data_IF_470080268746
#
_entry.id   IF_470080268746
#
_cell.length_a   1.000
_cell.length_b   1.000
_cell.length_c   1.000
_cell.angle_alpha   90.00
_cell.angle_beta   90.00
_cell.angle_gamma   90.00
#
_symmetry.space_group_name_H-M   'P 1'
#
loop_
_entity.id
_entity.type
_entity.pdbx_description
1 polymer ?
#
# COMPACT_ATOMS: atom_id res chain seq x y z
N UNK A 1 6.15 20.69 -31.28
CA UNK A 1 5.52 22.14 -30.50
C UNK A 1 5.69 21.78 -29.18
N UNK A 2 6.86 22.39 -28.43
CA UNK A 2 6.87 22.22 -27.15
C UNK A 2 5.60 22.41 -26.21
N UNK A 3 4.92 21.93 -25.39
CA UNK A 3 4.06 21.93 -24.39
C UNK A 3 4.74 22.77 -23.46
N UNK A 4 4.67 23.98 -23.26
CA UNK A 4 4.89 24.73 -21.67
C UNK A 4 4.79 23.41 -20.40
N UNK A 5 5.55 23.27 -19.87
CA UNK A 5 5.78 22.48 -18.78
C UNK A 5 4.71 23.10 -17.96
N UNK A 6 3.77 22.82 -17.25
CA UNK A 6 2.90 23.04 -16.03
C UNK A 6 3.89 22.81 -15.13
N UNK A 7 3.39 23.95 -13.95
CA UNK A 7 3.73 24.15 -12.71
C UNK A 7 3.86 22.31 -11.66
N UNK A 8 4.53 21.35 -12.29
CA UNK A 8 4.67 20.44 -11.38
C UNK A 8 5.29 20.63 -9.79
N UNK A 9 5.20 20.80 -8.88
CA UNK A 9 6.12 20.65 -7.50
C UNK A 9 6.74 20.12 -8.05
N UNK A 10 8.49 20.34 -7.46
CA UNK A 10 9.59 19.83 -7.70
C UNK A 10 9.75 18.15 -7.19
N UNK A 11 8.73 18.59 -6.17
CA UNK A 11 8.27 17.10 -6.05
C UNK A 11 7.74 17.48 -4.51
N UNK A 12 6.49 15.92 -4.53
CA UNK A 12 5.20 16.53 -3.64
C UNK A 12 5.97 16.24 -2.00
N UNK A 13 5.30 16.66 -0.81
CA UNK A 13 5.59 16.57 0.63
C UNK A 13 5.99 15.02 1.03
N UNK A 14 7.07 14.76 2.39
CA UNK A 14 7.09 13.86 2.27
C UNK A 14 7.53 14.27 3.83
N UNK A 15 6.64 13.57 5.02
CA UNK A 15 6.66 13.95 6.61
C UNK A 15 7.05 12.53 7.70
N UNK A 16 7.98 12.93 8.13
CA UNK A 16 8.69 11.57 9.03
C UNK A 16 7.97 11.56 10.66
N UNK A 17 7.13 10.44 10.60
CA UNK A 17 6.23 10.66 11.86
C UNK A 17 7.54 9.36 12.55
N UNK A 18 8.78 10.52 13.69
CA UNK A 18 9.97 9.78 13.91
C UNK A 18 9.34 9.67 15.56
N UNK A 19 10.56 9.24 16.74
CA UNK A 19 10.27 9.19 17.90
C UNK A 19 10.69 7.63 18.25
N UNK A 20 11.13 7.72 19.64
CA UNK A 20 11.81 6.35 20.44
C UNK A 20 10.71 5.41 20.09
N UNK A 21 11.00 4.10 20.33
CA UNK A 21 10.50 2.67 20.65
C UNK A 21 8.99 2.69 21.34
N UNK A 22 7.78 2.75 21.06
CA UNK A 22 6.66 2.37 22.33
C UNK A 22 5.86 4.08 22.39
N UNK A 23 6.49 5.06 21.58
CA UNK A 23 6.27 6.53 21.56
C UNK A 23 4.63 6.51 21.18
N UNK A 24 3.85 5.67 20.66
CA UNK A 24 2.47 5.50 20.08
C UNK A 24 2.41 6.17 18.39
N UNK A 25 3.95 5.93 17.49
CA UNK A 25 3.83 6.28 16.23
C UNK A 25 3.01 5.68 15.67
N UNK A 26 2.56 4.59 15.51
CA UNK A 26 1.68 3.79 14.85
C UNK A 26 0.22 4.35 14.95
N UNK A 27 -0.37 4.58 16.04
CA UNK A 27 -1.87 5.24 16.62
C UNK A 27 -1.61 6.61 16.44
N UNK A 28 -0.56 7.10 16.25
CA UNK A 28 -0.55 8.39 15.76
C UNK A 28 -0.79 8.73 14.18
N UNK A 29 -0.38 8.02 13.42
CA UNK A 29 -0.09 8.22 11.94
C UNK A 29 -1.83 7.12 11.48
N UNK A 30 -2.38 6.56 12.69
CA UNK A 30 -3.16 5.78 12.26
C UNK A 30 -4.54 7.10 11.78
N UNK A 31 -4.09 7.96 13.46
CA UNK A 31 -5.33 8.93 13.56
C UNK A 31 -5.14 10.36 12.78
N UNK A 32 -3.83 10.43 12.18
CA UNK A 32 -3.60 11.51 11.44
C UNK A 32 -4.53 10.90 10.06
N UNK A 33 -4.15 9.96 9.57
CA UNK A 33 -4.45 9.29 8.14
C UNK A 33 -5.76 9.57 8.05
N UNK A 34 -7.02 8.94 9.60
CA UNK A 34 -8.50 9.60 9.48
C UNK A 34 -9.05 11.10 9.22
N UNK A 35 -8.16 11.69 10.16
CA UNK A 35 -8.58 13.28 10.38
C UNK A 35 -8.39 13.71 8.30
N UNK A 36 -6.95 13.55 7.81
CA UNK A 36 -6.76 13.95 6.75
C UNK A 36 -7.37 13.57 5.47
N UNK A 37 -8.44 12.42 5.74
CA UNK A 37 -9.18 11.53 5.23
C UNK A 37 -10.43 12.54 4.93
N UNK A 38 -10.96 12.73 6.23
CA UNK A 38 -12.14 13.87 6.67
C UNK A 38 -11.90 14.94 5.80
N UNK A 39 -10.58 15.41 5.71
CA UNK A 39 -9.93 17.08 5.39
C UNK A 39 -9.63 17.02 3.55
N UNK A 40 -10.25 15.49 3.28
CA UNK A 40 -10.00 14.96 2.27
C UNK A 40 -8.71 15.43 1.13
N UNK A 41 -7.84 15.62 2.00
CA UNK A 41 -5.92 15.88 2.09
C UNK A 41 -5.10 14.45 1.04
N UNK A 42 -5.22 14.43 0.03
CA UNK A 42 -4.36 13.27 -0.89
C UNK A 42 -2.87 12.93 0.10
N UNK A 43 -2.81 11.84 0.15
CA UNK A 43 -1.84 11.18 0.72
C UNK A 43 -1.66 9.78 0.79
N UNK A 44 -0.41 9.24 1.51
CA UNK A 44 -0.33 7.79 1.12
C UNK A 44 0.72 7.62 2.84
N UNK A 45 0.42 6.46 3.56
CA UNK A 45 1.47 6.20 4.43
C UNK A 45 2.51 5.29 3.73
N UNK A 46 3.72 5.85 4.03
CA UNK A 46 5.23 4.66 3.68
C UNK A 46 5.68 4.33 4.85
N UNK A 47 5.37 3.03 5.14
CA UNK A 47 6.20 2.35 5.81
C UNK A 47 7.79 2.02 5.87
N UNK A 48 8.46 2.84 6.74
CA UNK A 48 10.15 3.15 6.28
C UNK A 48 10.49 2.10 6.95
N UNK A 49 9.96 0.88 8.09
CA UNK A 49 10.34 0.35 8.98
C UNK A 49 9.73 -1.06 8.70
N UNK A 50 10.54 -2.29 8.84
CA UNK A 50 10.22 -3.44 8.34
C UNK A 50 9.35 -4.52 9.59
N UNK A 51 8.80 -3.34 10.55
CA UNK A 51 8.58 -4.29 12.03
C UNK A 51 6.88 -4.85 11.81
N UNK A 52 6.49 -5.05 10.50
CA UNK A 52 5.29 -5.43 9.94
C UNK A 52 3.83 -4.54 10.28
N UNK A 53 3.55 -2.94 11.09
CA UNK A 53 2.55 -2.62 11.18
C UNK A 53 1.90 -1.70 9.69
N UNK A 54 0.81 -1.84 9.79
CA UNK A 54 0.41 -1.37 8.63
C UNK A 54 -1.18 -0.46 9.12
N UNK A 55 -2.36 -0.13 8.89
CA UNK A 55 -3.31 0.84 8.99
C UNK A 55 -4.31 0.08 9.25
N UNK A 56 -4.03 -1.44 8.14
CA UNK A 56 -4.86 -2.35 8.82
C UNK A 56 -5.19 -3.11 9.83
N UNK A 57 -4.11 -2.68 11.29
CA UNK A 57 -3.53 -3.57 12.14
C UNK A 57 -4.48 -2.99 13.51
N UNK A 58 -4.92 -1.91 12.57
CA UNK A 58 -5.67 -0.93 13.84
C UNK A 58 -7.40 -0.86 13.37
N UNK A 59 -7.52 -1.43 12.07
CA UNK A 59 -8.71 -1.79 11.71
C UNK A 59 -9.66 -3.34 11.78
N UNK A 60 -8.56 -4.38 12.17
CA UNK A 60 -9.29 -5.45 11.84
C UNK A 60 -8.96 -6.50 13.19
N UNK A 61 -10.00 -7.47 13.45
CA UNK A 61 -10.17 -7.70 14.33
C UNK A 61 -8.52 -8.56 15.21
N UNK A 62 -8.19 -8.56 16.64
CA UNK A 62 -6.99 -8.50 16.95
C UNK A 62 -6.32 -9.97 16.55
N UNK A 63 -6.88 -11.21 16.36
CA UNK A 63 -6.56 -12.46 16.05
C UNK A 63 -6.13 -12.45 14.67
N UNK A 64 -6.76 -11.92 13.93
CA UNK A 64 -6.67 -11.73 12.53
C UNK A 64 -5.48 -10.58 12.05
N UNK A 65 -5.13 -9.57 12.90
CA UNK A 65 -3.99 -8.72 13.05
C UNK A 65 -2.68 -9.98 13.49
N UNK A 66 -2.75 -10.47 14.21
CA UNK A 66 -1.33 -11.81 14.58
C UNK A 66 -1.42 -12.35 14.01
N UNK A 67 -2.41 -13.16 13.18
CA UNK A 67 -1.86 -14.10 12.17
C UNK A 67 -1.35 -13.46 10.78
N UNK A 68 -1.89 -12.40 10.42
CA UNK A 68 -1.76 -11.52 9.18
C UNK A 68 -0.29 -10.66 9.58
N UNK A 69 0.90 -10.79 10.86
CA UNK A 69 1.88 -9.67 10.72
C UNK A 69 3.17 -10.53 10.42
N UNK A 70 4.03 -10.13 9.21
CA UNK A 70 5.08 -10.43 8.91
C UNK A 70 6.05 -9.42 9.41
N UNK A 71 6.89 -10.02 10.45
CA UNK A 71 7.87 -8.81 11.01
C UNK A 71 9.70 -9.27 9.92
N UNK A 72 9.54 -8.36 8.89
CA UNK A 72 10.81 -7.83 8.45
C UNK A 72 11.55 -7.38 9.04
N UNK A 73 12.84 -7.79 8.48
CA UNK A 73 14.32 -7.18 8.48
C UNK A 73 14.59 -6.01 7.87
N UNK A 74 15.63 -5.24 8.37
CA UNK A 74 15.92 -4.39 7.91
C UNK A 74 17.09 -4.73 6.88
N UNK A 75 17.20 -4.51 5.32
CA UNK A 75 18.10 -5.45 4.50
C UNK A 75 18.42 -3.76 3.53
N UNK A 76 19.52 -3.71 3.40
CA UNK A 76 20.35 -2.67 2.20
C UNK A 76 19.09 -2.62 0.81
N UNK A 77 19.02 -3.83 0.33
CA UNK A 77 17.58 -3.62 -0.64
C UNK A 77 16.34 -3.05 -0.19
N UNK A 78 15.83 -3.56 1.10
CA UNK A 78 14.74 -2.62 1.82
C UNK A 78 15.00 -1.41 1.66
N UNK A 79 16.31 -0.73 2.60
CA UNK A 79 16.31 0.61 2.74
C UNK A 79 16.81 1.11 1.29
N UNK A 80 17.25 0.73 -0.01
CA UNK A 80 17.28 1.33 -1.07
C UNK A 80 15.65 1.50 -2.03
N UNK A 81 15.13 0.57 -1.85
CA UNK A 81 13.46 0.40 -2.43
C UNK A 81 12.98 1.05 -1.48
N UNK A 82 12.70 1.70 -0.28
CA UNK A 82 12.13 3.04 0.18
C UNK A 82 13.21 4.36 0.19
N UNK A 83 13.90 4.37 -0.19
CA UNK A 83 14.58 5.51 -0.56
C UNK A 83 14.42 6.03 -2.22
N UNK A 84 14.55 4.56 -3.23
CA UNK A 84 13.84 5.33 -4.09
C UNK A 84 12.39 5.45 -4.50
N UNK A 85 11.27 4.97 -3.43
CA UNK A 85 9.92 5.40 -3.22
C UNK A 85 9.77 6.65 -2.97
N UNK A 86 10.69 7.30 -1.98
CA UNK A 86 10.43 8.74 -1.08
C UNK A 86 10.68 9.84 -2.46
N UNK A 87 11.90 9.14 -3.27
CA UNK A 87 12.70 9.98 -4.42
C UNK A 87 11.29 10.31 -5.71
N UNK A 88 10.67 9.88 -5.87
CA UNK A 88 9.68 8.88 -7.27
C UNK A 88 7.88 9.08 -6.49
N UNK A 89 8.14 9.28 -5.42
CA UNK A 89 7.01 9.49 -4.82
C UNK A 89 5.87 10.49 -5.46
N UNK A 90 4.54 9.96 -5.62
CA UNK A 90 3.44 10.35 -6.49
C UNK A 90 2.43 10.93 -5.94
N UNK A 91 2.55 11.17 -4.39
CA UNK A 91 1.64 11.96 -3.75
C UNK A 91 2.32 12.38 -2.45
N UNK A 92 1.60 13.06 -1.86
CA UNK A 92 2.15 13.51 -0.28
C UNK A 92 2.34 12.26 0.58
N UNK A 93 3.42 12.41 1.11
CA UNK A 93 3.56 11.04 2.32
C UNK A 93 3.79 11.48 3.82
N UNK A 94 3.14 10.84 4.24
CA UNK A 94 3.81 10.38 5.76
C UNK A 94 4.39 9.00 5.75
N UNK A 95 5.57 9.04 6.39
CA UNK A 95 6.45 8.22 6.78
C UNK A 95 6.33 7.78 7.73
N UNK A 96 6.29 6.60 8.19
CA UNK A 96 6.73 5.64 9.40
C UNK A 96 7.86 5.29 9.57
N UNK A 97 8.02 5.72 10.99
CA UNK A 97 9.98 4.96 10.85
C UNK A 97 10.13 4.30 11.89
N UNK A 98 11.13 3.04 12.16
CA UNK A 98 11.72 2.85 13.02
C UNK A 98 12.21 3.87 14.29
N UNK A 99 11.72 2.77 15.34
CA UNK A 99 12.27 3.83 16.59
C UNK A 99 13.95 3.70 17.43
N UNK A 100 14.36 3.50 16.42
CA UNK A 100 16.07 3.47 17.06
C UNK A 100 16.65 2.80 15.33
N UNK A 101 16.74 4.00 14.36
CA UNK A 101 17.13 4.11 13.21
C UNK A 101 18.84 4.06 13.62
N UNK A 102 19.43 2.90 13.11
CA UNK A 102 20.92 3.11 12.51
C UNK A 102 21.56 4.16 11.40
N UNK A 103 22.71 4.96 11.82
CA UNK A 103 23.23 5.73 10.78
C UNK A 103 23.06 5.26 9.23
N UNK A 104 23.56 3.90 9.05
CA UNK A 104 23.16 4.00 7.59
C UNK A 104 21.12 3.99 7.25
N UNK A 105 20.37 3.65 7.93
CA UNK A 105 19.33 3.38 7.76
C UNK A 105 18.54 5.09 7.67
N UNK A 106 19.33 6.10 8.35
CA UNK A 106 18.58 7.49 8.20
C UNK A 106 18.88 8.11 6.79
N UNK A 107 19.78 7.47 5.71
CA UNK A 107 19.73 8.07 4.72
C UNK A 107 18.48 8.28 3.82
N UNK A 108 17.56 7.06 4.43
CA UNK A 108 16.32 7.50 3.78
C UNK A 108 15.55 8.46 4.46
N UNK A 109 15.76 9.42 5.49
CA UNK A 109 15.36 10.76 5.62
C UNK A 109 15.93 11.44 5.06
N UNK A 110 17.11 11.65 4.47
CA UNK A 110 17.50 13.25 3.51
C UNK A 110 16.40 12.79 2.13
N UNK A 111 15.69 12.00 2.02
CA UNK A 111 14.28 12.32 0.51
C UNK A 111 13.55 12.96 1.39
N UNK A 112 13.12 13.14 2.99
CA UNK A 112 11.97 13.68 3.55
C UNK A 112 12.23 14.98 3.66
N UNK A 113 10.66 16.13 3.56
CA UNK A 113 11.23 17.31 3.46
C UNK A 113 10.66 17.80 4.80
N UNK A 114 9.83 17.07 5.63
CA UNK A 114 9.59 17.90 7.14
C UNK A 114 9.44 16.84 8.22
N UNK A 115 9.35 16.79 9.43
CA UNK A 115 9.15 15.55 10.48
C UNK A 115 8.34 16.24 11.82
N UNK A 116 7.65 15.25 12.26
CA UNK A 116 7.18 15.28 13.53
C UNK A 116 7.45 14.57 14.46
N UNK A 117 7.81 14.91 15.45
CA UNK A 117 8.80 13.95 16.43
C UNK A 117 7.59 13.81 17.72
N UNK A 118 7.25 12.41 18.15
CA UNK A 118 6.82 12.05 19.28
C UNK A 118 7.68 11.18 20.26
N UNK A 119 7.69 11.77 21.20
CA UNK A 119 8.33 11.74 22.28
C UNK A 119 7.79 10.92 23.34
N UNK A 120 7.34 9.48 24.11
CA UNK A 120 6.84 9.00 25.03
C UNK A 120 7.73 9.66 26.44
N UNK A 121 6.88 9.69 27.03
CA UNK A 121 7.46 9.84 28.67
C UNK A 121 7.23 8.68 29.44
N UNK A 122 8.21 8.78 29.73
CA UNK A 122 8.62 7.50 30.89
C UNK A 122 8.83 7.71 32.55
N UNK A 123 7.72 7.16 33.54
CA UNK A 123 8.08 7.88 34.90
C UNK A 123 9.02 7.59 35.83
N UNK A 124 9.88 6.58 34.98
CA UNK A 124 10.98 5.85 36.10
C UNK A 124 12.59 6.40 35.38
N UNK A 125 11.88 7.45 34.39
CA UNK A 125 13.46 8.36 33.72
C UNK A 125 12.35 9.52 33.31
N UNK A 126 12.47 10.77 34.24
CA UNK A 126 11.98 11.95 33.65
C UNK A 126 12.86 12.85 33.03
N UNK A 127 13.81 12.00 32.36
CA UNK A 127 15.27 12.85 31.62
C UNK A 127 15.26 11.99 30.48
N UNK A 128 14.09 11.10 29.90
CA UNK A 128 14.05 10.39 28.97
C UNK A 128 13.74 11.50 27.74
N UNK A 129 13.02 12.01 27.91
CA UNK A 129 11.93 13.10 27.28
C UNK A 129 13.19 13.82 26.34
N UNK A 130 14.32 14.73 27.64
CA UNK A 130 14.80 15.23 26.72
C UNK A 130 16.04 14.93 25.91
N UNK A 131 16.40 13.69 26.59
CA UNK A 131 17.88 13.12 25.34
C UNK A 131 17.11 11.99 24.27
N UNK A 132 16.14 11.90 24.67
CA UNK A 132 15.34 11.35 23.34
C UNK A 132 14.94 12.63 22.61
N UNK A 133 14.33 13.54 22.83
CA UNK A 133 13.74 14.02 21.92
C UNK A 133 15.29 14.82 21.45
N UNK A 134 16.57 15.28 21.85
CA UNK A 134 17.68 15.70 21.94
C UNK A 134 18.42 14.63 20.80
N UNK A 135 18.13 13.88 20.77
CA UNK A 135 18.52 12.66 19.89
C UNK A 135 18.44 12.68 18.66
N UNK A 136 16.43 12.45 18.22
CA UNK A 136 15.97 12.85 17.15
C UNK A 136 16.19 14.13 16.48
N UNK A 137 16.22 15.13 17.23
CA UNK A 137 16.39 16.74 17.09
C UNK A 137 17.69 16.54 16.07
N UNK A 138 19.01 15.99 16.98
CA UNK A 138 20.13 15.52 15.65
C UNK A 138 20.05 14.63 14.49
N UNK A 139 19.37 13.60 14.79
CA UNK A 139 18.59 13.07 13.28
C UNK A 139 18.31 14.25 12.49
N UNK A 140 17.60 14.94 12.90
CA UNK A 140 16.85 15.26 11.53
C UNK A 140 18.08 16.64 11.10
N UNK A 141 18.19 17.14 12.03
CA UNK A 141 19.43 18.05 11.76
C UNK A 141 20.21 17.69 11.11
N UNK A 142 20.87 16.36 10.79
CA UNK A 142 21.98 16.15 10.29
C UNK A 142 21.87 15.60 8.93
N UNK A 143 20.08 14.81 8.82
CA UNK A 143 19.69 15.06 7.54
C UNK A 143 18.84 16.25 6.70
N UNK A 144 19.16 17.26 7.72
CA UNK A 144 18.43 18.84 6.82
C UNK A 144 17.18 18.64 7.11
N UNK A 145 16.64 17.59 7.60
CA UNK A 145 14.77 17.72 7.42
C UNK A 145 14.31 18.49 8.63
N UNK A 146 13.73 19.50 8.15
CA UNK A 146 12.79 20.20 9.37
C UNK A 146 11.47 20.12 10.30
N UNK A 147 11.77 20.22 11.78
CA UNK A 147 10.59 19.77 12.47
C UNK A 147 9.94 20.38 12.13
N UNK A 148 8.83 20.50 11.93
CA UNK A 148 7.04 20.64 11.71
C UNK A 148 6.34 20.71 13.49
N UNK A 149 6.53 19.95 13.92
CA UNK A 149 5.78 19.62 15.40
C UNK A 149 6.85 18.72 16.33
N UNK A 150 6.99 18.89 17.32
CA UNK A 150 7.13 17.97 18.72
C UNK A 150 6.22 17.85 19.82
N UNK A 151 5.82 16.13 19.78
CA UNK A 151 4.80 16.40 20.69
C UNK A 151 5.29 15.02 21.94
N UNK A 152 4.68 15.72 23.21
CA UNK A 152 4.91 14.68 24.04
C UNK A 152 3.59 13.36 23.85
N UNK A 153 3.86 11.94 24.22
CA UNK A 153 2.97 10.99 24.17
C UNK A 153 2.84 10.91 25.60
N UNK A 154 1.66 10.85 26.67
CA UNK A 154 1.47 10.54 27.76
C UNK A 154 0.50 10.32 27.72
N UNK A 155 0.67 8.53 28.14
CA UNK A 155 -0.61 7.25 27.93
C UNK A 155 -1.63 7.69 28.92
N UNK A 156 -1.58 8.60 30.21
CA UNK A 156 -2.63 8.54 30.99
C UNK A 156 -2.95 10.23 31.31
N UNK A 157 -2.08 11.09 30.78
CA UNK A 157 -2.73 12.51 30.42
C UNK A 157 -3.75 12.84 29.98
N UNK A 158 -4.28 14.44 29.47
CA UNK A 158 -4.99 15.22 28.73
C UNK A 158 -4.55 15.78 27.38
N UNK A 159 -4.21 15.40 26.28
CA UNK A 159 -4.17 16.10 25.33
C UNK A 159 -4.28 17.84 25.51
N UNK A 160 -3.37 18.32 24.82
CA UNK A 160 -3.06 20.01 25.16
C UNK A 160 -2.43 20.35 23.87
N UNK A 161 -2.85 21.32 23.35
CA UNK A 161 -2.14 22.24 22.52
C UNK A 161 -0.94 23.32 23.20
N UNK A 162 -0.20 22.94 23.09
CA UNK A 162 0.67 24.21 23.88
C UNK A 162 1.25 25.88 22.72
N UNK A 163 1.48 25.36 21.61
CA UNK A 163 1.78 26.13 20.58
C UNK A 163 1.62 25.72 19.13
N UNK A 164 1.04 26.27 18.46
CA UNK A 164 0.51 26.17 17.10
C UNK A 164 1.43 26.50 15.91
N UNK A 165 2.64 27.46 16.48
CA UNK A 165 3.61 28.03 15.48
C UNK A 165 4.61 28.80 16.46
N UNK A 166 5.96 28.99 15.64
CA UNK A 166 6.04 28.12 14.03
C UNK A 166 6.50 26.89 14.18
N UNK A 167 6.56 26.03 15.33
CA UNK A 167 6.76 24.54 15.19
C UNK A 167 5.48 23.89 16.69
N UNK A 168 4.63 23.21 16.37
CA UNK A 168 3.57 22.81 16.88
C UNK A 168 4.01 22.15 17.49
N UNK A 169 3.46 22.23 19.01
CA UNK A 169 3.95 21.67 20.43
C UNK A 169 2.85 21.32 20.86
N UNK A 170 2.46 20.22 21.41
CA UNK A 170 1.56 19.83 22.39
C UNK A 170 1.56 18.60 23.21
N UNK A 171 1.08 18.38 24.32
CA UNK A 171 1.03 16.97 24.80
C UNK A 171 -0.47 15.42 24.11
N UNK A 172 -0.11 14.76 24.06
CA UNK A 172 -1.16 14.03 22.99
C UNK A 172 -1.21 12.94 24.27
N UNK A 173 -2.50 12.36 24.46
CA UNK A 173 -2.67 11.07 25.24
C UNK A 173 -3.60 10.19 24.62
N UNK A 174 -3.53 9.22 25.42
CA UNK A 174 -4.63 8.06 25.18
C UNK A 174 -4.04 6.93 23.63
N UNK A 175 -2.81 7.41 23.26
CA UNK A 175 -2.19 6.63 22.26
C UNK A 175 -1.93 5.11 22.34
N UNK A 176 -3.27 4.49 22.61
CA UNK A 176 -3.53 3.04 22.83
C UNK A 176 -3.56 2.22 21.37
N UNK A 177 -3.27 1.25 21.81
CA UNK A 177 -3.57 0.36 20.17
C UNK A 177 -4.91 -0.08 20.24
N UNK A 178 -5.76 0.00 18.64
CA UNK A 178 -7.02 -0.51 18.58
C UNK A 178 -7.69 1.19 19.00
N UNK A 179 -7.22 1.94 19.56
CA UNK A 179 -8.23 3.44 19.73
C UNK A 179 -7.65 4.25 18.66
N UNK A 180 -8.62 5.14 18.59
CA UNK A 180 -8.02 6.62 17.40
C UNK A 180 -8.45 7.60 18.15
N UNK A 181 -7.60 8.80 18.05
CA UNK A 181 -7.50 9.89 19.12
C UNK A 181 -8.14 11.01 18.08
N UNK A 182 -9.28 11.71 18.84
CA UNK A 182 -9.59 12.93 17.82
C UNK A 182 -9.89 14.14 18.61
N UNK A 183 -8.77 15.23 18.80
CA UNK A 183 -8.72 15.88 19.67
C UNK A 183 -7.99 17.22 18.98
N UNK A 184 -8.40 18.48 19.42
CA UNK A 184 -7.90 19.59 19.07
C UNK A 184 -6.28 19.63 18.73
N UNK A 185 -5.61 18.84 19.27
CA UNK A 185 -3.85 18.70 19.13
C UNK A 185 -4.20 17.56 17.32
N UNK A 186 -4.60 16.70 17.42
CA UNK A 186 -4.80 16.03 16.24
C UNK A 186 -5.16 16.37 15.07
N UNK A 187 -6.59 17.58 15.44
CA UNK A 187 -7.29 18.52 14.25
C UNK A 187 -5.93 19.68 13.94
N UNK A 188 -5.20 20.35 14.69
CA UNK A 188 -4.34 21.30 14.41
C UNK A 188 -3.28 20.80 13.71
N UNK A 189 -2.61 19.51 14.21
CA UNK A 189 -1.88 18.60 12.70
C UNK A 189 -1.58 18.65 11.68
N UNK A 190 -3.25 18.14 11.56
CA UNK A 190 -3.87 17.61 10.24
C UNK A 190 -3.88 18.62 9.24
N UNK A 191 -4.25 20.10 9.97
CA UNK A 191 -4.39 21.54 9.70
C UNK A 191 -3.43 21.53 9.15
N UNK A 192 -2.36 21.62 9.71
CA UNK A 192 -0.80 21.90 9.75
C UNK A 192 -0.14 20.94 8.35
N UNK A 193 -0.37 19.80 8.44
CA UNK A 193 -0.50 18.37 7.79
C UNK A 193 -0.84 19.34 5.61
N UNK A 194 -2.15 19.49 5.72
CA UNK A 194 -3.07 19.92 5.17
C UNK A 194 -2.16 21.08 4.17
N UNK A 195 -1.78 22.13 5.26
CA UNK A 195 -1.51 23.38 4.68
C UNK A 195 0.15 22.68 3.69
N UNK A 196 1.14 22.01 4.58
CA UNK A 196 2.26 21.45 3.69
C UNK A 196 1.58 20.48 2.54
N UNK A 197 0.51 19.78 2.27
CA UNK A 197 0.11 18.81 1.13
C UNK A 197 -1.30 20.16 -0.07
N UNK A 198 -0.36 21.12 -0.30
CA UNK A 198 -1.04 21.78 -0.65
C UNK A 198 -1.72 21.53 -2.39
N UNK A 199 -1.85 20.56 -2.24
CA UNK A 199 -2.69 19.93 -3.45
C UNK A 199 -3.88 19.21 -3.23
N UNK A 200 -4.97 19.19 -3.93
CA UNK A 200 -6.07 18.52 -3.96
C UNK A 200 -6.19 17.76 -5.01
N UNK A 201 -7.09 16.79 -4.29
CA UNK A 201 -7.17 15.49 -4.73
C UNK A 201 -7.59 15.96 -6.06
N UNK A 202 -8.13 16.23 -6.91
CA UNK A 202 -8.20 15.87 -7.89
C UNK A 202 -7.47 16.65 -9.02
N UNK A 203 -6.71 17.80 -8.68
CA UNK A 203 -5.14 18.18 -9.04
C UNK A 203 -4.27 16.67 -9.37
N UNK A 204 -4.12 16.24 -8.02
CA UNK A 204 -2.77 14.69 -7.65
C UNK A 204 -3.52 13.68 -9.16
N UNK A 205 -5.40 13.68 -9.17
CA UNK A 205 -5.61 12.52 -10.11
C UNK A 205 -5.40 13.12 -11.84
N UNK A 206 -5.54 14.66 -11.74
CA UNK A 206 -5.16 14.99 -12.74
C UNK A 206 -3.53 14.51 -13.58
N UNK A 207 -2.74 15.02 -12.62
CA UNK A 207 -1.39 15.10 -13.02
C UNK A 207 -0.82 13.56 -13.05
N UNK A 208 -1.51 12.69 -12.01
CA UNK A 208 -1.59 11.25 -12.93
C UNK A 208 -1.90 10.44 -13.94
N UNK A 209 -3.26 11.09 -14.45
CA UNK A 209 -3.83 11.09 -15.84
C UNK A 209 -3.16 11.45 -16.46
N UNK A 210 -2.20 12.69 -16.57
CA UNK A 210 -1.53 13.12 -17.91
C UNK A 210 -0.12 12.42 -17.88
N UNK A 211 0.02 11.92 -16.95
CA UNK A 211 1.14 10.95 -17.00
C UNK A 211 0.76 8.96 -17.44
N UNK A 212 -0.26 9.50 -17.90
CA UNK A 212 -0.78 7.95 -17.94
C UNK A 212 0.28 7.23 -19.24
N UNK A 213 0.60 6.09 -19.51
CA UNK A 213 1.44 5.73 -20.55
C UNK A 213 0.36 5.29 -21.87
N UNK A 214 -0.43 5.66 -21.90
CA UNK A 214 -1.12 5.37 -23.13
C UNK A 214 -3.08 6.48 -22.77
N UNK A 215 -3.52 6.51 -24.31
CA UNK A 215 -4.22 7.72 -23.96
C UNK A 215 -6.25 6.76 -23.79
N UNK A 216 -6.31 5.65 -23.60
CA UNK A 216 -6.96 4.70 -23.02
C UNK A 216 -6.95 4.24 -21.67
N UNK A 217 -7.40 5.83 -20.98
CA UNK A 217 -7.14 5.36 -19.53
C UNK A 217 -8.50 5.26 -18.57
N UNK A 218 -8.71 3.93 -18.17
CA UNK A 218 -10.20 3.58 -17.38
C UNK A 218 -9.39 3.97 -15.74
N UNK A 219 -10.99 5.06 -15.13
CA UNK A 219 -10.73 5.40 -14.00
C UNK A 219 -11.78 4.83 -13.02
N UNK A 220 -11.29 3.99 -12.44
CA UNK A 220 -12.01 3.31 -11.21
C UNK A 220 -13.11 4.25 -10.49
N UNK A 221 -12.51 5.00 -9.99
CA UNK A 221 -13.74 5.93 -9.37
C UNK A 221 -14.87 6.07 -10.15
N UNK A 222 -14.89 6.76 -10.98
CA UNK A 222 -16.22 6.98 -12.02
C UNK A 222 -16.92 5.75 -12.62
N UNK A 223 -16.41 4.68 -12.72
CA UNK A 223 -17.08 3.64 -13.04
C UNK A 223 -18.04 3.09 -11.94
N UNK A 224 -17.01 3.24 -10.43
CA UNK A 224 -17.97 2.53 -9.47
C UNK A 224 -19.09 3.77 -9.17
N UNK A 225 -18.84 5.00 -9.60
CA UNK A 225 -19.82 5.65 -9.07
C UNK A 225 -21.41 5.69 -10.97
N UNK A 226 -21.05 5.46 -11.87
CA UNK A 226 -21.77 5.18 -12.99
C UNK A 226 -22.61 3.72 -12.48
N UNK A 227 -21.64 2.80 -11.32
CA UNK A 227 -22.46 1.25 -11.58
C UNK A 227 -23.58 1.85 -10.03
N UNK A 228 -23.61 3.30 -9.86
CA UNK A 228 -24.58 3.34 -8.50
C UNK A 228 -23.87 2.33 -7.52
N UNK A 229 -22.34 1.86 -7.06
CA UNK A 229 -22.44 0.89 -5.70
C UNK A 229 -22.79 1.61 -4.64
N UNK A 230 -23.08 1.03 -3.54
CA UNK A 230 -23.76 1.88 -2.51
C UNK A 230 -22.24 1.66 -1.68
N UNK A 231 -22.17 2.90 -0.94
CA UNK A 231 -21.11 3.27 -0.16
C UNK A 231 -19.71 3.03 -0.72
N UNK A 232 -19.57 3.11 -2.07
CA UNK A 232 -18.48 3.10 -2.99
C UNK A 232 -17.30 2.08 -2.65
N UNK A 233 -18.34 0.85 -2.42
CA UNK A 233 -17.94 -0.82 -2.16
C UNK A 233 -17.99 -1.45 -3.59
N UNK A 234 -17.25 -2.10 -4.44
CA UNK A 234 -16.78 -3.10 -5.04
C UNK A 234 -17.75 -4.11 -5.07
N UNK A 235 -18.21 -4.89 -5.97
CA UNK A 235 -18.92 -5.96 -6.10
C UNK A 235 -18.90 -6.99 -7.12
N UNK A 236 -18.53 -8.69 -6.78
CA UNK A 236 -18.28 -9.21 -7.52
C UNK A 236 -19.21 -9.60 -8.82
N UNK A 237 -20.45 -9.12 -8.88
CA UNK A 237 -21.26 -8.85 -10.04
C UNK A 237 -21.16 -7.75 -10.93
N UNK A 238 -20.61 -6.48 -10.57
CA UNK A 238 -19.86 -5.75 -11.33
C UNK A 238 -18.73 -5.99 -12.55
N UNK A 239 -18.09 -7.10 -12.42
CA UNK A 239 -16.89 -7.47 -13.15
C UNK A 239 -17.34 -7.83 -14.50
N UNK A 240 -18.85 -8.53 -14.95
CA UNK A 240 -19.17 -8.42 -16.25
C UNK A 240 -19.15 -6.95 -17.23
N UNK A 241 -19.92 -5.82 -16.34
CA UNK A 241 -19.70 -4.62 -16.55
C UNK A 241 -18.50 -3.90 -16.87
N UNK A 242 -18.01 -4.17 -15.71
CA UNK A 242 -15.92 -3.94 -15.56
C UNK A 242 -15.35 -4.17 -17.19
N UNK A 243 -15.56 -5.39 -17.12
CA UNK A 243 -14.68 -5.53 -18.39
C UNK A 243 -14.99 -4.95 -19.64
N UNK A 244 -16.14 -5.33 -20.20
CA UNK A 244 -16.18 -4.41 -21.28
C UNK A 244 -16.06 -3.19 -21.54
N UNK A 245 -15.34 -2.51 -20.53
CA UNK A 245 -14.63 -1.17 -20.84
C UNK A 245 -13.29 -1.23 -21.09
N UNK A 246 -12.57 -2.22 -21.55
CA UNK A 246 -11.22 -3.07 -21.69
C UNK A 246 -11.71 -3.01 -23.00
N UNK A 247 -11.07 -2.52 -24.06
CA UNK A 247 -10.70 -2.53 -25.59
C UNK A 247 -9.99 -3.22 -26.22
N UNK A 248 -10.67 -4.53 -26.62
CA UNK A 248 -10.08 -5.49 -27.44
C UNK A 248 -9.09 -4.86 -28.25
N UNK A 249 -7.60 -5.10 -28.65
CA UNK A 249 -6.54 -4.81 -28.98
C UNK A 249 -5.92 -3.90 -29.05
N UNK A 250 -6.32 -2.71 -27.56
CA UNK A 250 -6.08 -1.51 -27.57
C UNK A 250 -5.67 -1.78 -25.80
N UNK A 251 -4.03 -1.04 -26.00
CA UNK A 251 -3.40 -0.79 -24.68
C UNK A 251 -3.97 0.01 -23.69
N UNK A 252 -4.05 -0.24 -22.60
CA UNK A 252 -5.20 0.51 -21.45
C UNK A 252 -4.58 0.55 -20.21
N UNK A 253 -4.51 1.82 -19.57
CA UNK A 253 -4.11 2.48 -18.63
C UNK A 253 -5.47 1.97 -17.12
N UNK A 254 -5.10 1.82 -15.97
CA UNK A 254 -5.94 1.39 -14.88
C UNK A 254 -5.52 2.70 -13.70
N UNK A 255 -6.58 3.61 -13.13
CA UNK A 255 -6.55 4.42 -12.50
C UNK A 255 -7.22 4.09 -11.20
N UNK A 256 -6.55 4.28 -9.77
CA UNK A 256 -8.30 4.79 -9.02
C UNK A 256 -7.88 3.12 -8.20
N UNK A 257 -8.56 3.14 -6.95
CA UNK A 257 -8.74 1.85 -6.04
C UNK A 257 -10.10 0.66 -6.51
N UNK A 258 -9.46 -0.27 -6.44
CA UNK A 258 -10.32 -1.48 -6.61
C UNK A 258 -9.55 -2.81 -5.65
N UNK A 259 -10.69 -3.91 -5.79
CA UNK A 259 -10.03 -4.81 -4.80
C UNK A 259 -8.99 -5.88 -5.86
N UNK A 260 -8.04 -6.58 -5.46
CA UNK A 260 -7.35 -7.44 -6.68
C UNK A 260 -8.10 -8.25 -7.60
N UNK A 261 -8.96 -8.57 -7.68
CA UNK A 261 -9.98 -9.59 -8.22
C UNK A 261 -10.52 -8.63 -9.34
N UNK A 262 -10.92 -7.20 -9.32
CA UNK A 262 -10.73 -6.47 -10.32
C UNK A 262 -10.24 -6.55 -11.60
N UNK A 263 -8.60 -5.93 -10.95
CA UNK A 263 -7.26 -5.62 -11.85
C UNK A 263 -6.95 -6.84 -12.06
N UNK A 264 -7.08 -7.97 -11.53
CA UNK A 264 -6.70 -9.60 -12.32
C UNK A 264 -7.90 -9.54 -13.52
N UNK A 265 -9.23 -9.71 -13.40
CA UNK A 265 -10.15 -9.26 -14.60
C UNK A 265 -9.48 -8.63 -16.03
N UNK A 266 -9.78 -7.25 -15.29
CA UNK A 266 -9.34 -6.62 -16.34
C UNK A 266 -7.53 -7.06 -16.96
N UNK A 267 -6.44 -7.29 -16.40
CA UNK A 267 -5.35 -7.64 -16.72
C UNK A 267 -5.78 -8.75 -17.86
N UNK A 268 -6.23 -9.54 -17.61
CA UNK A 268 -6.69 -10.55 -18.36
C UNK A 268 -7.84 -10.31 -19.42
N UNK A 269 -8.45 -9.04 -19.52
CA UNK A 269 -8.85 -9.10 -21.05
C UNK A 269 -8.31 -8.22 -21.60
N UNK A 270 -7.70 -7.68 -20.99
CA UNK A 270 -6.89 -6.94 -22.01
C UNK A 270 -5.77 -7.69 -22.89
N UNK A 271 -5.97 -8.85 -22.09
CA UNK A 271 -4.78 -9.91 -23.10
C UNK A 271 -5.05 -9.86 -25.59
N UNK A 272 -4.20 -9.38 -26.02
CA UNK A 272 -3.05 -9.54 -25.84
C UNK A 272 -2.28 -8.23 -25.50
N UNK A 273 -2.87 -7.31 -25.38
CA UNK A 273 -3.00 -6.14 -25.70
C UNK A 273 -2.02 -5.44 -23.95
N UNK A 274 -1.29 -4.27 -23.92
CA UNK A 274 -0.63 -3.78 -22.92
C UNK A 274 -1.39 -3.28 -21.68
N UNK A 275 -1.46 -3.50 -20.82
CA UNK A 275 -1.95 -3.00 -19.53
C UNK A 275 -0.78 -2.36 -18.79
N UNK A 276 -1.24 -1.56 -18.03
CA UNK A 276 -0.63 -0.47 -16.81
C UNK A 276 -1.85 -0.48 -15.82
N UNK A 277 -1.22 -0.56 -14.09
CA UNK A 277 -2.21 -0.25 -13.43
C UNK A 277 -0.85 0.90 -12.37
N UNK A 278 -1.79 2.38 -11.83
CA UNK A 278 -1.41 3.03 -11.38
C UNK A 278 -0.97 2.49 -9.80
N UNK A 279 0.30 2.25 -9.13
CA UNK A 279 0.68 1.59 -7.81
C UNK A 279 0.98 3.16 -7.44
N UNK A 280 0.25 3.52 -6.44
CA UNK A 280 1.24 4.89 -5.64
C UNK A 280 2.67 4.82 -5.03
N UNK A 281 3.22 3.68 -5.18
CA UNK A 281 4.63 3.66 -4.63
C UNK A 281 5.16 3.51 -5.87
N UNK A 282 5.08 3.03 -7.10
CA UNK A 282 6.08 2.70 -8.36
C UNK A 282 5.23 3.79 -9.61
N UNK A 283 4.34 4.66 -9.01
CA UNK A 283 3.61 5.00 -10.66
C UNK A 283 3.25 4.01 -11.55
N UNK A 284 3.08 4.11 -12.78
CA UNK A 284 1.91 3.76 -13.80
C UNK A 284 3.22 2.19 -14.22
N UNK A 285 2.72 0.72 -13.72
CA UNK A 285 3.84 -0.45 -14.01
C UNK A 285 3.05 -0.97 -15.27
N UNK A 286 3.30 -1.57 -16.00
CA UNK A 286 3.14 -3.05 -16.84
C UNK A 286 3.00 -4.12 -15.46
N UNK A 287 2.02 -4.99 -15.56
CA UNK A 287 2.59 -6.31 -14.82
C UNK A 287 3.35 -7.32 -15.57
N UNK A 288 4.60 -7.41 -14.79
CA UNK A 288 5.94 -8.25 -15.21
C UNK A 288 5.67 -9.49 -15.60
N UNK A 289 6.76 -9.96 -16.64
CA UNK A 289 7.11 -11.57 -16.61
C UNK A 289 7.47 -12.07 -15.43
N UNK A 290 6.80 -13.46 -15.30
CA UNK A 290 7.50 -13.83 -13.79
C UNK A 290 7.54 -15.60 -14.15
N UNK A 291 8.71 -16.04 -13.91
CA UNK A 291 9.16 -17.02 -14.41
C UNK A 291 8.02 -18.15 -13.94
N UNK A 292 8.00 -19.37 -15.15
CA UNK A 292 7.01 -20.51 -14.63
C UNK A 292 8.03 -21.72 -14.35
N UNK A 293 7.71 -22.07 -13.14
CA UNK A 293 8.32 -23.53 -12.76
C UNK A 293 7.15 -24.43 -12.65
N UNK A 294 7.59 -25.86 -13.16
CA UNK A 294 6.68 -27.15 -13.38
C UNK A 294 6.79 -27.20 -11.66
N UNK A 295 5.59 -27.94 -11.09
CA UNK A 295 5.16 -28.14 -9.93
C UNK A 295 6.52 -28.84 -9.34
N UNK A 296 6.54 -28.67 -7.97
CA UNK A 296 7.56 -28.99 -7.19
C UNK A 296 9.37 -29.46 -7.39
N UNK A 297 9.29 -28.13 -8.47
CA UNK A 297 10.63 -27.51 -8.39
C UNK A 297 11.23 -26.61 -7.34
N UNK A 298 12.69 -27.33 -7.12
CA UNK A 298 13.17 -25.94 -5.81
C UNK A 298 13.02 -24.70 -5.85
N UNK A 299 12.60 -24.07 -5.71
CA UNK A 299 12.51 -21.90 -5.54
C UNK A 299 14.67 -22.10 -5.33
N UNK A 300 15.32 -21.54 -6.51
CA UNK A 300 15.94 -21.47 -6.57
C UNK A 300 16.75 -19.35 -7.15
N UNK A 301 17.33 -18.69 -6.25
CA UNK A 301 17.53 -17.39 -6.64
C UNK A 301 16.25 -16.42 -6.58
N UNK A 302 15.21 -16.79 -5.69
CA UNK A 302 14.10 -15.83 -5.51
C UNK A 302 14.62 -14.71 -4.41
N UNK A 303 13.77 -13.81 -4.67
CA UNK A 303 13.84 -12.39 -4.21
C UNK A 303 13.62 -12.86 -2.26
N UNK A 304 14.64 -12.27 -1.99
CA UNK A 304 14.25 -12.17 -0.23
C UNK A 304 13.04 -12.22 0.39
N UNK A 305 12.51 -13.22 0.77
CA UNK A 305 11.30 -13.80 1.56
C UNK A 305 10.28 -13.64 0.52
N UNK A 306 10.39 -13.83 -0.35
CA UNK A 306 9.74 -14.72 -1.63
C UNK A 306 8.82 -15.82 -1.12
N UNK A 307 7.54 -16.37 -1.19
CA UNK A 307 6.94 -17.70 -0.99
C UNK A 307 6.22 -18.28 -2.29
N UNK A 308 6.27 -18.97 -2.53
CA UNK A 308 5.14 -19.81 -3.60
C UNK A 308 4.68 -20.94 -3.50
N UNK A 309 3.44 -21.57 -3.26
CA UNK A 309 2.94 -22.91 -3.03
C UNK A 309 1.56 -23.44 -3.98
N UNK A 310 2.11 -24.32 -4.51
CA UNK A 310 1.27 -24.73 -5.28
C UNK A 310 0.26 -25.70 -4.37
N UNK A 311 -0.78 -26.04 -4.33
CA UNK A 311 -1.80 -27.25 -3.74
C UNK A 311 -2.89 -27.61 -4.81
N UNK A 312 -3.46 -29.28 -5.07
CA UNK A 312 -4.25 -29.26 -5.55
C UNK A 312 -5.71 -29.93 -4.58
N UNK A 313 -6.68 -29.58 -4.90
CA UNK A 313 -7.77 -30.15 -4.30
C UNK A 313 -8.77 -30.55 -5.39
N UNK A 314 -9.00 -31.47 -5.54
CA UNK A 314 -10.02 -32.45 -6.02
C UNK A 314 -10.01 -31.85 -8.16
N UNK A 315 -10.51 -30.67 -8.42
CA UNK A 315 -10.25 -30.36 -9.45
C UNK A 315 -9.78 -29.22 -9.88
N UNK A 316 -9.77 -28.30 -9.21
CA UNK A 316 -8.83 -27.02 -8.32
C UNK A 316 -7.73 -26.87 -7.90
N UNK A 317 -6.76 -26.00 -8.36
CA UNK A 317 -5.17 -26.00 -8.56
C UNK A 317 -5.14 -24.54 -7.45
N UNK A 318 -4.75 -24.43 -6.25
CA UNK A 318 -4.67 -23.50 -5.48
C UNK A 318 -3.01 -22.73 -5.18
N UNK A 319 -2.85 -21.88 -6.19
CA UNK A 319 -1.43 -20.98 -5.76
C UNK A 319 -1.42 -20.09 -4.91
N UNK A 320 -0.91 -20.33 -4.11
CA UNK A 320 -0.56 -19.24 -2.88
C UNK A 320 0.94 -18.77 -2.94
N UNK A 321 0.65 -17.17 -2.87
CA UNK A 321 1.65 -16.34 -3.36
C UNK A 321 1.82 -15.23 -2.11
N UNK A 322 2.96 -15.88 -1.31
CA UNK A 322 3.23 -14.78 -0.01
C UNK A 322 4.66 -14.03 -0.42
N UNK A 323 4.58 -13.28 0.95
CA UNK A 323 6.17 -12.53 1.31
C UNK A 323 6.11 -12.33 2.90
N UNK A 324 7.34 -12.60 3.35
CA UNK A 324 7.39 -12.11 4.64
C UNK A 324 8.22 -10.79 4.64
N UNK A 325 9.19 -10.62 3.59
CA UNK A 325 9.70 -9.35 3.40
C UNK A 325 7.96 -7.86 3.33
N UNK A 326 8.74 -6.86 3.55
CA UNK A 326 8.13 -5.68 2.99
C UNK A 326 7.54 -5.21 1.78
N UNK A 327 8.68 -5.39 1.01
CA UNK A 327 8.83 -4.34 -0.44
C UNK A 327 9.52 -5.82 -1.07
N UNK A 328 8.49 -5.96 -2.44
CA UNK A 328 8.93 -6.95 -3.11
C UNK A 328 9.41 -6.21 -4.96
N UNK A 329 10.61 -5.87 -5.49
CA UNK A 329 10.78 -5.45 -6.51
C UNK A 329 10.20 -5.56 -7.69
N UNK A 330 9.76 -4.90 -8.29
CA UNK A 330 8.89 -5.30 -9.46
C UNK A 330 9.85 -5.32 -10.57
N UNK A 331 10.78 -4.48 -10.27
CA UNK A 331 11.90 -4.35 -11.75
C UNK A 331 12.80 -6.20 -11.51
N UNK A 332 13.35 -6.58 -10.27
CA UNK A 332 13.59 -7.78 -10.57
C UNK A 332 12.54 -8.76 -10.48
N UNK A 333 11.91 -8.68 -11.14
CA UNK A 333 10.69 -9.97 -11.10
C UNK A 333 10.71 -11.11 -11.66
N UNK A 334 12.21 -11.68 -12.09
CA UNK A 334 13.06 -12.37 -12.61
C UNK A 334 12.94 -13.74 -11.23
N UNK A 335 12.94 -12.97 -9.80
CA UNK A 335 12.90 -13.48 -8.58
C UNK A 335 11.86 -13.17 -7.67
N UNK A 336 10.69 -13.99 -9.22
CA UNK A 336 9.34 -14.03 -8.34
C UNK A 336 8.88 -15.04 -9.08
N UNK A 337 9.26 -16.35 -9.06
CA UNK A 337 9.02 -17.43 -9.92
C UNK A 337 7.47 -17.80 -9.47
N UNK A 338 6.67 -18.67 -10.22
CA UNK A 338 5.21 -19.04 -10.15
C UNK A 338 5.38 -20.23 -10.24
N UNK A 339 4.69 -21.28 -9.67
CA UNK A 339 4.06 -22.44 -10.39
C UNK A 339 3.46 -23.07 -11.65
N UNK A 340 3.55 -23.26 -12.56
CA UNK A 340 2.74 -23.97 -13.32
C UNK A 340 1.26 -24.55 -13.07
N UNK A 341 0.15 -24.41 -13.28
CA UNK A 341 -0.79 -25.62 -12.58
C UNK A 341 -1.05 -26.41 -13.93
N UNK A 342 -1.87 -27.64 -13.66
CA UNK A 342 -2.48 -27.89 -14.38
C UNK A 342 -3.29 -27.92 -15.37
N UNK A 343 -3.09 -28.04 -16.61
CA UNK A 343 -4.29 -27.57 -17.35
C UNK A 343 -5.15 -27.95 -17.80
N UNK A 344 -6.68 -27.10 -18.02
CA UNK A 344 -7.63 -27.48 -17.70
C UNK A 344 -8.51 -27.74 -16.31
N UNK A 345 -8.32 -27.25 -15.16
CA UNK A 345 -8.40 -27.22 -14.07
C UNK A 345 -9.16 -25.55 -13.55
N UNK A 346 -9.53 -25.79 -12.71
CA UNK A 346 -9.74 -24.30 -11.96
C UNK A 346 -8.93 -24.13 -11.33
N UNK A 347 -8.45 -22.85 -10.72
CA UNK A 347 -7.38 -22.07 -10.14
C UNK A 347 -7.69 -21.12 -9.19
N UNK A 348 -7.00 -21.27 -8.02
CA UNK A 348 -7.79 -20.16 -7.21
C UNK A 348 -6.17 -19.10 -6.97
N UNK A 349 -6.05 -18.13 -7.38
CA UNK A 349 -4.70 -17.37 -7.09
C UNK A 349 -5.14 -16.54 -5.39
N UNK A 350 -4.28 -16.39 -4.84
CA UNK A 350 -4.25 -16.35 -3.02
C UNK A 350 -2.93 -15.51 -2.77
N UNK A 351 -3.18 -14.67 -1.54
CA UNK A 351 -2.17 -14.42 -0.68
C UNK A 351 -2.20 -12.74 -0.62
N UNK A 352 -0.96 -12.43 0.49
CA UNK A 352 -0.61 -11.56 0.67
C UNK A 352 0.60 -10.83 -0.77
N UNK A 353 0.43 -9.72 -1.43
CA UNK A 353 0.71 -9.20 -2.65
C UNK A 353 0.24 -8.20 -3.38
N UNK A 354 1.24 -7.69 -4.16
CA UNK A 354 0.73 -6.62 -4.74
C UNK A 354 -0.44 -6.77 -5.81
N UNK A 355 -1.01 -5.87 -6.06
CA UNK A 355 -1.91 -6.15 -7.38
C UNK A 355 -1.13 -5.93 -8.35
N UNK A 356 0.05 -5.50 -8.67
CA UNK A 356 0.63 -5.64 -10.36
C UNK A 356 1.24 -7.22 -10.46
N UNK A 357 1.60 -7.85 -9.01
CA UNK A 357 1.55 -9.10 -9.34
C UNK A 357 0.66 -10.22 -9.30
N UNK A 358 -0.74 -10.06 -8.79
CA UNK A 358 -1.66 -10.90 -9.18
C UNK A 358 -2.52 -10.58 -10.40
N UNK A 359 -2.49 -9.13 -10.97
CA UNK A 359 -2.38 -9.26 -12.32
C UNK A 359 -1.47 -10.02 -13.51
N UNK A 360 -0.02 -10.42 -13.30
CA UNK A 360 0.82 -10.74 -13.91
C UNK A 360 0.77 -12.41 -13.75
N UNK A 361 0.52 -12.53 -12.54
CA UNK A 361 -0.11 -14.15 -12.41
C UNK A 361 -1.12 -14.41 -12.85
N UNK A 362 -2.07 -13.92 -12.96
CA UNK A 362 -3.43 -14.15 -14.19
C UNK A 362 -3.38 -13.83 -15.35
N UNK A 363 -2.32 -12.66 -16.05
CA UNK A 363 -1.86 -12.80 -17.31
C UNK A 363 -1.51 -14.04 -17.68
N UNK A 364 -0.51 -14.61 -16.99
CA UNK A 364 0.33 -15.64 -17.21
C UNK A 364 -0.32 -17.19 -17.48
N UNK A 365 -1.25 -17.70 -16.20
CA UNK A 365 -1.84 -18.66 -15.93
C UNK A 365 -3.39 -19.42 -16.57
N UNK A 366 -3.98 -17.88 -16.40
CA UNK A 366 -5.29 -18.10 -17.29
C UNK A 366 -5.92 -18.35 -17.87
N UNK A 367 -4.78 -17.96 -19.22
CA UNK A 367 -5.03 -18.87 -20.48
C UNK A 367 -5.07 -20.23 -20.28
N UNK A 368 -4.26 -20.81 -19.69
CA UNK A 368 -4.35 -22.63 -19.29
C UNK A 368 -5.50 -23.24 -18.47
N UNK A 369 -5.80 -22.35 -17.75
CA UNK A 369 -7.00 -22.89 -16.60
C UNK A 369 -8.44 -23.38 -17.58
N UNK A 370 -9.33 -23.78 -17.19
CA UNK A 370 -11.14 -23.52 -16.99
C UNK A 370 -11.43 -22.20 -17.02
N UNK A 371 -10.94 -22.15 -15.74
CA UNK A 371 -11.44 -20.73 -15.01
C UNK A 371 -10.49 -20.30 -13.69
N UNK A 372 -10.52 -19.01 -13.69
CA UNK A 372 -9.35 -18.62 -12.78
C UNK A 372 -9.61 -17.50 -11.65
N UNK A 373 -9.79 -17.64 -10.54
CA UNK A 373 -10.52 -16.94 -9.56
C UNK A 373 -9.24 -16.63 -8.89
N UNK A 374 -9.90 -15.49 -7.79
CA UNK A 374 -8.65 -14.48 -6.77
C UNK A 374 -9.66 -14.24 -5.60
N UNK A 375 -8.66 -15.28 -4.64
CA UNK A 375 -9.32 -15.36 -3.32
C UNK A 375 -9.79 -13.76 -2.80
N UNK A 376 -10.31 -13.44 -1.75
CA UNK A 376 -10.55 -12.37 -1.31
C UNK A 376 -11.61 -13.09 0.46
N UNK A 377 -10.73 -13.28 1.70
CA UNK A 377 -10.99 -13.44 2.68
C UNK A 377 -12.17 -12.86 3.42
N UNK A 378 -12.80 -11.27 2.88
CA UNK A 378 -13.97 -11.13 3.02
C UNK A 378 -14.79 -11.63 2.43
N UNK A 379 -15.28 -12.27 1.09
CA UNK A 379 -16.06 -12.52 0.97
C UNK A 379 -16.53 -13.97 1.25
N UNK A 380 -15.19 -14.71 1.89
CA UNK A 380 -15.16 -16.31 2.04
C UNK A 380 -14.98 -16.60 1.34
N UNK A 381 -14.25 -16.67 -0.02
CA UNK A 381 -14.42 -17.21 -1.35
C UNK A 381 -13.39 -16.53 -2.22
N UNK A 382 -13.41 -16.87 -3.33
CA UNK A 382 -12.63 -16.93 -4.31
C UNK A 382 -13.26 -16.35 -5.89
N UNK A 383 -12.71 -14.85 -6.19
CA UNK A 383 -14.11 -14.45 -7.06
C UNK A 383 -13.32 -14.71 -8.49
N UNK A 384 -14.45 -15.32 -9.24
CA UNK A 384 -13.90 -15.71 -10.98
C UNK A 384 -13.84 -14.75 -11.93
N UNK A 385 -12.21 -14.28 -12.26
CA UNK A 385 -11.86 -13.32 -13.39
C UNK A 385 -11.61 -13.24 -14.35
N UNK A 386 -12.02 -14.76 -14.57
CA UNK A 386 -11.07 -15.40 -16.24
C UNK A 386 -12.02 -16.51 -16.50
N UNK A 387 -12.62 -17.16 -17.25
CA UNK A 387 -13.25 -18.30 -17.39
C UNK A 387 -13.35 -18.83 -19.44
N UNK A 388 -13.33 -19.82 -19.06
CA UNK A 388 -13.61 -20.51 -20.42
C UNK A 388 -14.67 -21.76 -20.41
N UNK A 389 -15.23 -21.50 -19.05
CA UNK A 389 -16.63 -22.66 -18.85
C UNK A 389 -18.02 -21.46 -18.39
N UNK A 390 -18.91 -21.86 -19.50
CA UNK A 390 -20.00 -20.71 -20.03
C UNK A 390 -20.71 -20.64 -18.20
N UNK A 391 -20.30 -22.26 -17.92
CA UNK A 391 -21.28 -22.48 -16.23
C UNK A 391 -20.63 -21.64 -15.19
N UNK A 392 -19.60 -21.36 -15.66
CA UNK A 392 -18.65 -20.58 -14.38
C UNK A 392 -18.57 -18.97 -14.59
N UNK A 393 -19.50 -18.13 -14.59
CA UNK A 393 -19.64 -16.57 -15.58
C UNK A 393 -18.40 -15.89 -14.54
N UNK A 394 -17.69 -14.79 -15.11
CA UNK A 394 -17.28 -14.07 -13.94
C UNK A 394 -17.73 -13.14 -13.47
N UNK A 395 -16.93 -12.92 -12.00
CA UNK A 395 -18.05 -12.04 -11.26
C UNK A 395 -18.44 -13.50 -9.92
N UNK A 396 -18.87 -15.21 -10.55
CA UNK A 396 -18.95 -15.95 -9.41
C UNK A 396 -18.27 -16.10 -8.41
N UNK A 397 -18.46 -16.54 -7.42
CA UNK A 397 -17.89 -16.65 -5.82
C UNK A 397 -17.42 -18.02 -5.51
N UNK A 398 -16.52 -18.86 -5.81
CA UNK A 398 -16.34 -20.25 -5.25
C UNK A 398 -16.08 -20.15 -4.07
N UNK A 399 -16.92 -20.98 -3.21
CA UNK A 399 -16.59 -20.99 -1.56
C UNK A 399 -15.44 -21.70 -1.66
N UNK A 400 -14.64 -21.13 -0.05
CA UNK A 400 -13.19 -21.00 0.21
C UNK A 400 -13.49 -22.93 0.60
N UNK A 401 -14.55 -23.36 1.12
CA UNK A 401 -15.07 -24.82 1.45
C UNK A 401 -14.49 -26.05 0.41
N UNK A 402 -14.63 -25.15 -0.53
CA UNK A 402 -14.29 -25.97 -2.03
C UNK A 402 -12.92 -26.19 -2.56
N UNK A 403 -11.64 -25.61 -1.59
CA UNK A 403 -10.55 -25.45 -1.72
C UNK A 403 -9.22 -24.58 -0.90
N UNK A 404 -9.64 -25.00 0.69
CA UNK A 404 -8.94 -24.74 1.55
C UNK A 404 -9.16 -25.49 2.10
#
# INVERSE_FOLDING_TARGET
MMKTSSNQPDTFPAVIVGGPPHSGKSVLVYSLTRALRERRAPHYVLRACPDGEGDWANEADRALVQELRAKGSFTQSFVRAVGGQLQARHIPLLVDVGGKPKPWQEAVFAHCTHAILLIGERADDPLAFDRDLAEWQTIMERQGVPVVAILRSDLHGRSELQQATPILKGTIAGLNRGETVADELIAALADRLQTLFTLDEALVTELHLEQAPCANTIVLPDILQQLKATNDVWLPEMLADMVTRVMPHTETAVYGRAPNWAYSAMAYHALPSAIWLFDVRLGWVQPPHLPLLLPQTPLAAVQTGWQVALHSHDDIDVLNMGTDAQILSWENSEGLPLYQPMTNRGLVLMGKIPNWLFMAATRQLAPHTTWTAVYQPQLKGAVVVATNDMAIPIGTIISQENFL
#
